data_IF_986532911763
#
_entry.id   IF_986532911763
#
_cell.length_a   1.000
_cell.length_b   1.000
_cell.length_c   1.000
_cell.angle_alpha   90.00
_cell.angle_beta   90.00
_cell.angle_gamma   90.00
#
_symmetry.space_group_name_H-M   'P 1'
#
loop_
_entity.id
_entity.type
_entity.pdbx_description
1 polymer ?
#
# COMPACT_ATOMS: atom_id res chain seq x y z
N UNK A 1 -9.44 21.83 2.22
CA UNK A 1 -9.32 21.72 0.83
C UNK A 1 -8.18 21.45 0.98
N UNK A 2 -6.89 20.26 0.71
CA UNK A 2 -6.21 20.40 0.36
C UNK A 2 -5.80 19.62 -0.97
N UNK A 3 -5.49 20.20 -2.25
CA UNK A 3 -5.59 19.89 -3.27
C UNK A 3 -4.13 19.80 -3.50
N UNK A 4 -4.18 18.51 -3.98
CA UNK A 4 -2.82 17.17 -3.85
C UNK A 4 -2.89 17.10 -5.87
N UNK A 5 -1.81 17.49 -6.57
CA UNK A 5 -1.77 17.53 -8.18
C UNK A 5 -2.10 16.36 -8.68
N UNK A 6 -2.42 16.23 -9.72
CA UNK A 6 -2.43 16.18 -10.80
C UNK A 6 -1.36 15.60 -11.39
N UNK A 7 -0.81 14.10 -11.19
CA UNK A 7 0.12 13.37 -12.39
C UNK A 7 -0.69 11.90 -12.35
N UNK A 8 -1.83 11.90 -13.20
CA UNK A 8 -2.62 11.01 -13.45
C UNK A 8 -1.94 9.63 -14.00
N UNK A 9 -1.21 9.14 -13.25
CA UNK A 9 -1.46 7.46 -12.80
C UNK A 9 -2.57 7.32 -12.86
N UNK A 10 -3.18 6.08 -13.74
CA UNK A 10 -4.60 5.24 -13.41
C UNK A 10 -4.65 4.75 -11.93
N UNK A 11 -3.10 4.02 -11.64
CA UNK A 11 -3.11 3.66 -9.89
C UNK A 11 -2.07 4.07 -9.30
N UNK A 12 -1.94 4.13 -8.23
CA UNK A 12 -2.01 4.79 -6.79
C UNK A 12 0.09 4.05 -6.84
N UNK A 13 0.59 5.50 -6.89
CA UNK A 13 2.56 5.42 -7.08
C UNK A 13 2.93 4.58 -5.79
N UNK A 14 2.22 4.11 -5.11
CA UNK A 14 2.72 3.03 -3.88
C UNK A 14 2.03 1.24 -4.49
N UNK A 15 1.24 1.39 -5.44
CA UNK A 15 0.79 0.00 -5.80
C UNK A 15 1.63 -0.55 -6.86
N UNK A 16 2.69 -0.28 -7.22
CA UNK A 16 3.86 -0.78 -7.66
C UNK A 16 4.45 -1.78 -7.06
N UNK A 17 5.07 -2.75 -7.15
CA UNK A 17 5.88 -4.00 -6.22
C UNK A 17 7.35 -3.76 -7.26
N UNK A 18 8.41 -3.63 -6.43
CA UNK A 18 9.65 -4.30 -7.19
C UNK A 18 9.80 -5.56 -7.39
N UNK A 19 9.42 -6.65 -6.52
CA UNK A 19 9.47 -8.02 -6.15
C UNK A 19 8.56 -8.79 -7.37
N UNK A 20 7.89 -8.61 -8.22
CA UNK A 20 6.62 -9.03 -8.89
C UNK A 20 6.29 -8.59 -10.04
N UNK A 21 5.77 -9.37 -11.24
CA UNK A 21 4.85 -8.33 -12.65
C UNK A 21 3.80 -7.77 -11.80
N UNK A 22 3.81 -6.44 -12.29
CA UNK A 22 3.17 -5.63 -12.28
C UNK A 22 1.95 -5.74 -13.27
N UNK A 23 0.97 -6.35 -13.49
CA UNK A 23 -0.28 -5.96 -13.98
C UNK A 23 -1.71 -5.37 -13.57
N UNK A 24 -2.56 -4.67 -14.77
CA UNK A 24 -3.61 -4.43 -14.28
C UNK A 24 -4.39 -4.49 -13.23
N UNK A 25 -4.89 -5.77 -13.08
CA UNK A 25 -6.00 -6.46 -11.90
C UNK A 25 -5.12 -6.08 -10.69
N UNK A 26 -4.06 -6.39 -10.26
CA UNK A 26 -3.27 -6.41 -9.41
C UNK A 26 -2.99 -4.61 -8.96
N UNK A 27 -2.36 -3.97 -9.76
CA UNK A 27 -2.45 -2.65 -9.78
C UNK A 27 -3.35 -2.16 -9.20
N UNK A 28 -5.13 -2.46 -10.04
CA UNK A 28 -5.98 -1.44 -9.36
C UNK A 28 -6.31 -2.10 -7.96
N UNK A 29 -6.43 -3.21 -7.42
CA UNK A 29 -6.74 -3.96 -6.43
C UNK A 29 -5.87 -3.21 -5.11
N UNK A 30 -4.49 -3.05 -5.24
CA UNK A 30 -3.31 -2.54 -4.73
C UNK A 30 -3.61 -1.03 -4.31
N UNK A 31 -3.77 -0.34 -5.88
CA UNK A 31 -5.18 0.96 -5.25
C UNK A 31 -5.64 1.30 -4.87
N UNK A 32 -6.78 0.41 -4.71
CA UNK A 32 -8.16 0.59 -4.06
C UNK A 32 -7.26 0.43 -2.36
N UNK A 33 -6.83 -0.35 -2.14
CA UNK A 33 -6.58 -0.95 -0.53
C UNK A 33 -5.37 0.09 -0.41
N UNK A 34 -4.24 0.96 -0.82
CA UNK A 34 -3.95 1.90 -0.48
C UNK A 34 -4.82 2.95 0.08
N UNK A 35 -5.97 3.46 -1.30
CA UNK A 35 -6.58 4.90 -1.09
C UNK A 35 -7.63 4.40 0.52
N UNK A 36 -8.00 3.31 0.82
CA UNK A 36 -9.05 2.75 2.00
C UNK A 36 -7.74 3.13 3.02
N UNK A 37 -6.48 2.60 3.53
CA UNK A 37 -5.63 2.51 4.37
C UNK A 37 -5.26 4.34 4.63
N UNK A 38 -5.04 5.02 3.59
CA UNK A 38 -4.84 6.17 3.19
C UNK A 38 -5.98 6.90 4.26
N UNK A 39 -7.42 6.61 3.35
CA UNK A 39 -8.44 7.57 4.38
C UNK A 39 -8.19 7.29 5.95
N UNK A 40 -8.34 5.86 6.14
CA UNK A 40 -8.29 5.28 7.85
C UNK A 40 -7.47 4.09 7.62
N UNK A 41 -7.28 3.83 8.66
CA UNK A 41 -5.99 3.15 9.21
C UNK A 41 -7.28 2.00 9.51
N UNK A 42 -7.15 0.64 9.24
CA UNK A 42 -8.35 -0.16 9.54
C UNK A 42 -7.41 -1.64 9.64
N UNK A 43 -8.71 -2.83 9.34
CA UNK A 43 -8.69 -3.88 9.40
C UNK A 43 -8.71 -4.20 8.12
N UNK A 44 -7.98 -5.57 7.95
CA UNK A 44 -8.72 -6.14 6.25
C UNK A 44 -9.83 -6.45 6.42
N UNK A 45 -11.00 -6.78 7.10
CA UNK A 45 -11.82 -7.00 6.69
C UNK A 45 -12.84 -5.26 6.53
N UNK A 46 -12.15 -4.54 7.21
CA UNK A 46 -13.12 -3.16 6.86
C UNK A 46 -12.58 -2.88 5.51
N UNK A 47 -11.27 -2.63 5.14
CA UNK A 47 -10.92 -2.50 3.85
C UNK A 47 -11.49 -3.69 2.81
N UNK A 48 -12.09 -4.70 2.94
CA UNK A 48 -12.84 -5.46 2.22
C UNK A 48 -13.98 -5.11 1.72
N UNK A 49 -14.97 -4.67 2.66
CA UNK A 49 -16.18 -3.68 2.92
C UNK A 49 -16.05 -2.80 2.10
N UNK A 50 -15.14 -1.59 2.21
CA UNK A 50 -15.07 -0.39 1.50
C UNK A 50 -14.44 -0.51 0.41
N UNK A 51 -13.54 -1.75 0.01
CA UNK A 51 -12.93 -1.93 -1.36
C UNK A 51 -13.66 -2.47 -2.11
N UNK A 52 -14.80 -3.47 -1.58
CA UNK A 52 -15.85 -4.46 -2.35
C UNK A 52 -14.58 -5.41 -3.34
N UNK A 53 -13.34 -6.10 -2.50
CA UNK A 53 -12.53 -7.19 -2.65
C UNK A 53 -12.94 -7.70 -1.90
N UNK A 54 -12.62 -9.09 -2.16
CA UNK A 54 -12.68 -10.18 -1.47
C UNK A 54 -11.56 -10.10 -0.15
N UNK A 55 -12.04 -10.73 1.19
CA UNK A 55 -10.73 -10.74 2.48
C UNK A 55 -9.59 -11.41 2.01
N UNK A 56 -9.54 -12.58 1.38
CA UNK A 56 -8.57 -12.86 0.70
C UNK A 56 -7.95 -12.42 0.34
N UNK A 57 -8.05 -11.45 -1.23
CA UNK A 57 -7.86 -10.74 -1.95
C UNK A 57 -6.83 -9.64 -1.51
N UNK A 58 -7.59 -9.49 -0.67
CA UNK A 58 -7.05 -8.00 0.29
C UNK A 58 -5.74 -8.44 1.36
N UNK A 59 -6.16 -9.37 2.22
CA UNK A 59 -5.17 -10.05 2.81
C UNK A 59 -3.51 -10.50 2.19
N UNK A 60 -3.98 -10.85 0.48
CA UNK A 60 -2.85 -11.36 -0.20
C UNK A 60 -1.89 -10.04 -0.11
N UNK A 61 -2.41 -9.19 -1.00
CA UNK A 61 -2.24 -7.78 -1.40
C UNK A 61 -1.62 -6.81 -0.36
N UNK A 62 -2.07 -6.97 0.91
CA UNK A 62 -1.67 -6.39 2.41
C UNK A 62 0.07 -7.24 2.56
N UNK A 63 -0.51 -8.47 2.81
CA UNK A 63 1.38 -9.38 2.84
C UNK A 63 2.17 -8.88 1.72
N UNK A 64 1.95 -8.57 0.56
CA UNK A 64 2.84 -8.03 -0.85
C UNK A 64 3.04 -6.32 -0.28
N UNK A 65 2.29 -5.71 -0.20
CA UNK A 65 2.70 -3.81 0.20
C UNK A 65 3.31 -3.97 1.36
N UNK A 66 3.06 -5.17 2.46
CA UNK A 66 3.87 -5.52 3.65
C UNK A 66 5.39 -5.70 3.47
N UNK A 67 6.02 -6.81 2.60
CA UNK A 67 7.03 -7.42 2.14
C UNK A 67 7.81 -6.20 1.72
N UNK A 68 7.54 -4.68 0.79
CA UNK A 68 8.02 -3.94 0.23
C UNK A 68 7.69 -2.89 1.18
N UNK A 69 7.44 -2.99 2.59
CA UNK A 69 7.65 -2.04 3.68
C UNK A 69 6.17 -0.78 3.28
N UNK A 70 5.94 -0.48 2.50
CA UNK A 70 4.82 0.26 2.09
C UNK A 70 3.59 0.39 3.09
N UNK A 71 3.18 -0.54 3.92
CA UNK A 71 2.50 -0.84 4.77
C UNK A 71 2.59 -1.91 6.24
N UNK A 72 2.28 -1.42 7.04
CA UNK A 72 2.58 -2.47 8.35
C UNK A 72 1.37 -2.56 8.65
N UNK A 73 1.31 -3.56 10.01
CA UNK A 73 0.24 -3.97 10.97
C UNK A 73 0.65 -3.95 12.38
N UNK A 74 -0.36 -3.41 13.08
CA UNK A 74 -0.20 -3.07 14.75
C UNK A 74 -1.11 -3.93 15.32
N UNK A 75 -0.98 -3.96 16.58
CA UNK A 75 -1.87 -4.86 17.49
C UNK A 75 -1.66 -6.54 17.55
N UNK A 76 -3.16 -6.79 18.10
CA UNK A 76 -3.76 -8.25 17.99
C UNK A 76 -4.33 -7.96 17.14
N UNK A 77 -5.11 -9.43 16.76
CA UNK A 77 -6.21 -9.79 15.87
C UNK A 77 -7.43 -9.14 16.62
N UNK A 78 -8.01 -8.66 15.23
CA UNK A 78 -8.08 -8.20 13.81
C UNK A 78 -6.80 -7.20 14.01
N UNK A 79 -5.69 -7.34 13.38
CA UNK A 79 -4.33 -6.56 13.04
C UNK A 79 -5.51 -5.22 12.45
N UNK A 80 -4.65 -4.25 12.70
CA UNK A 80 -4.98 -2.52 11.97
C UNK A 80 -3.62 -2.26 11.54
N UNK A 81 -3.91 -2.32 9.74
CA UNK A 81 -3.36 -2.01 8.87
C UNK A 81 -3.11 -0.33 8.35
N UNK A 82 -1.78 0.32 8.58
CA UNK A 82 -1.67 1.62 8.02
C UNK A 82 -0.18 1.84 7.29
N UNK A 83 -0.48 3.10 6.45
CA UNK A 83 1.05 2.96 5.63
C UNK A 83 1.93 3.48 6.43
N UNK A 84 3.42 3.01 5.95
CA UNK A 84 4.26 3.88 6.98
C UNK A 84 5.10 4.51 6.64
N UNK A 85 4.71 5.64 5.70
CA UNK A 85 5.43 6.57 4.96
C UNK A 85 6.64 6.64 3.83
N UNK A 86 7.01 5.52 4.74
CA UNK A 86 8.27 4.50 4.03
C UNK A 86 7.69 4.93 1.96
N UNK A 87 6.62 4.53 2.01
CA UNK A 87 6.25 4.19 -0.03
C UNK A 87 7.15 3.78 -0.88
N UNK A 88 7.49 4.01 -2.34
CA UNK A 88 8.23 3.48 -3.09
C UNK A 88 9.43 4.12 -2.77
N UNK A 89 10.62 3.74 -1.56
CA UNK A 89 11.97 4.73 -1.78
C UNK A 89 12.55 4.38 -2.63
N UNK A 90 12.66 5.21 -3.71
CA UNK A 90 13.26 5.13 -4.88
C UNK A 90 14.96 5.37 -3.70
N UNK A 91 16.09 4.77 -4.76
CA UNK A 91 17.46 4.64 -4.61
C UNK A 91 18.05 6.08 -3.68
N UNK A 92 17.57 7.02 -3.52
CA UNK A 92 17.87 8.18 -2.86
C UNK A 92 18.46 7.74 -1.61
N UNK A 93 17.75 7.25 -0.71
CA UNK A 93 17.77 6.30 1.10
C UNK A 93 19.21 5.79 0.87
N UNK A 94 19.26 4.73 0.12
CA UNK A 94 20.32 3.85 -0.23
C UNK A 94 21.79 4.65 -0.20
N UNK A 95 21.55 5.84 -0.44
CA UNK A 95 23.15 6.49 -0.71
C UNK A 95 23.67 7.57 0.01
N UNK A 96 22.44 7.78 0.97
CA UNK A 96 21.89 8.91 2.07
C UNK A 96 23.08 7.42 3.65
N UNK A 97 23.09 6.64 3.01
CA UNK A 97 23.45 5.19 4.49
C UNK A 97 25.00 4.63 4.09
N UNK A 98 25.65 5.23 3.14
CA UNK A 98 27.18 4.81 3.48
C UNK A 98 28.13 5.77 3.84
N UNK A 99 28.23 5.52 4.85
CA UNK A 99 29.65 6.45 6.07
C UNK A 99 30.55 6.01 4.69
N UNK A 100 31.33 7.17 4.82
CA UNK A 100 33.01 7.31 4.42
C UNK A 100 33.80 6.21 5.08
#
# INVERSE_FOLDING_TARGET
MRIFGCLATPYHPNAYLSSKRNVSTGLSARSKILSAIEARSSSAKEISEETGLNYRSVLYHLKLLEHEGIVARKGGRPYVWFTTGAGQLRLEQLIKESPH
#
